data_IF_260609659850
#
_entry.id   IF_260609659850
#
_cell.length_a   1.000
_cell.length_b   1.000
_cell.length_c   1.000
_cell.angle_alpha   90.00
_cell.angle_beta   90.00
_cell.angle_gamma   90.00
#
_symmetry.space_group_name_H-M   'P 1'
#
loop_
_entity.id
_entity.type
_entity.pdbx_description
1 polymer ?
#
# COMPACT_ATOMS: atom_id res chain seq x y z
N UNK A 1 7.02 -11.72 -33.24
CA UNK A 1 6.18 -11.90 -31.46
C UNK A 1 7.72 -11.19 -30.63
N UNK A 2 8.79 -11.75 -30.40
CA UNK A 2 9.72 -11.27 -29.86
C UNK A 2 10.11 -9.88 -29.72
N UNK A 3 10.48 -9.35 -31.11
CA UNK A 3 11.04 -8.06 -31.12
C UNK A 3 9.93 -6.73 -30.48
N UNK A 4 8.95 -7.03 -30.86
CA UNK A 4 7.64 -6.49 -30.44
C UNK A 4 8.10 -6.30 -28.56
N UNK A 5 7.98 -7.44 -28.11
CA UNK A 5 8.10 -7.26 -26.84
C UNK A 5 9.60 -6.97 -26.25
N UNK A 6 10.49 -7.15 -26.99
CA UNK A 6 11.70 -6.20 -26.56
C UNK A 6 11.52 -4.39 -26.93
N UNK A 7 11.48 -4.16 -27.53
CA UNK A 7 10.72 -2.51 -28.38
C UNK A 7 9.50 -2.12 -26.96
N UNK A 8 8.58 -2.79 -26.88
CA UNK A 8 7.84 -2.52 -26.13
C UNK A 8 8.22 -2.57 -24.13
N UNK A 9 9.30 -3.14 -24.13
CA UNK A 9 10.31 -3.19 -23.10
C UNK A 9 11.58 -1.97 -23.00
N UNK A 10 11.90 -1.54 -23.96
CA UNK A 10 12.64 -0.73 -24.33
C UNK A 10 11.82 1.01 -23.96
N UNK A 11 10.98 0.92 -24.64
CA UNK A 11 9.97 2.13 -24.56
C UNK A 11 9.92 2.68 -22.72
N UNK A 12 9.52 1.06 -22.12
CA UNK A 12 9.35 1.41 -21.25
C UNK A 12 9.83 1.79 -19.97
N UNK A 13 11.18 1.34 -20.09
CA UNK A 13 12.75 1.53 -19.51
C UNK A 13 12.99 3.23 -19.51
N UNK A 14 12.59 4.20 -20.30
CA UNK A 14 13.06 5.61 -20.76
C UNK A 14 12.19 6.44 -20.75
N UNK A 15 10.98 6.25 -20.30
CA UNK A 15 9.20 6.74 -20.30
C UNK A 15 9.09 7.57 -19.02
N UNK A 16 8.72 8.29 -18.27
CA UNK A 16 8.92 9.51 -17.44
C UNK A 16 7.73 8.63 -16.62
N UNK A 17 7.45 8.15 -15.48
CA UNK A 17 6.64 7.67 -14.49
C UNK A 17 5.21 8.58 -15.28
N UNK A 18 5.05 9.89 -15.29
CA UNK A 18 3.46 9.99 -15.78
C UNK A 18 3.09 9.56 -17.46
N UNK A 19 3.66 9.00 -17.93
CA UNK A 19 3.78 8.62 -19.58
C UNK A 19 3.25 6.82 -18.89
N UNK A 20 3.91 6.12 -18.13
CA UNK A 20 3.61 5.15 -17.90
C UNK A 20 2.34 4.31 -17.11
N UNK A 21 1.75 5.22 -16.97
CA UNK A 21 0.28 5.38 -16.18
C UNK A 21 -0.28 5.04 -17.66
N UNK A 22 -0.03 5.90 -18.72
CA UNK A 22 -1.24 5.72 -19.83
C UNK A 22 -0.75 4.39 -20.73
N UNK A 23 0.48 3.89 -20.47
CA UNK A 23 0.80 3.04 -20.92
C UNK A 23 0.44 1.56 -20.47
N UNK A 24 0.00 1.13 -19.08
CA UNK A 24 -0.50 0.39 -18.48
C UNK A 24 0.38 -0.29 -18.21
N UNK A 25 1.62 0.08 -17.81
CA UNK A 25 2.93 -0.54 -17.22
C UNK A 25 3.52 -1.14 -16.08
N UNK A 26 2.15 -2.53 -15.73
CA UNK A 26 2.33 -3.25 -15.04
C UNK A 26 3.12 -3.94 -14.67
N UNK A 27 3.39 -4.40 -15.76
CA UNK A 27 4.83 -5.57 -15.70
C UNK A 27 6.31 -4.94 -15.48
N UNK A 28 6.06 -3.73 -15.56
CA UNK A 28 7.63 -2.36 -15.54
C UNK A 28 8.30 -3.05 -13.96
N UNK A 29 7.15 -2.94 -13.14
CA UNK A 29 7.34 -3.27 -11.52
C UNK A 29 8.09 -4.64 -11.47
N UNK A 30 6.99 -5.65 -11.55
CA UNK A 30 7.35 -7.03 -11.64
C UNK A 30 8.40 -7.44 -12.17
N UNK A 31 8.86 -6.61 -13.35
CA UNK A 31 10.18 -7.30 -13.68
C UNK A 31 11.69 -6.55 -13.80
N UNK A 32 11.73 -5.11 -13.29
CA UNK A 32 12.77 -4.41 -13.55
C UNK A 32 13.31 -3.46 -12.42
N UNK A 33 14.36 -3.99 -12.04
CA UNK A 33 14.94 -2.76 -11.26
C UNK A 33 14.58 -1.60 -11.51
N UNK A 34 14.52 -0.25 -11.15
CA UNK A 34 14.78 0.98 -11.81
C UNK A 34 16.57 1.16 -11.83
N UNK A 35 16.82 2.10 -12.98
CA UNK A 35 17.78 1.47 -13.29
C UNK A 35 18.80 2.76 -12.67
N UNK A 36 17.81 3.24 -11.82
CA UNK A 36 18.14 4.59 -11.14
C UNK A 36 18.63 4.22 -9.58
N UNK A 37 20.50 4.07 -9.35
CA UNK A 37 20.68 4.04 -7.82
C UNK A 37 20.11 4.41 -6.63
N UNK A 38 18.93 5.18 -6.80
CA UNK A 38 18.58 5.31 -5.78
C UNK A 38 16.65 5.41 -6.02
N UNK A 39 16.22 4.68 -6.65
CA UNK A 39 14.79 3.82 -6.70
C UNK A 39 14.76 3.03 -5.44
N UNK A 40 13.71 3.64 -3.98
CA UNK A 40 13.11 2.14 -3.02
C UNK A 40 11.47 1.83 -3.72
N UNK A 41 11.65 0.68 -3.42
CA UNK A 41 9.95 0.56 -4.07
C UNK A 41 9.17 0.15 -2.44
N UNK A 42 8.35 0.34 -2.34
CA UNK A 42 7.05 0.00 -1.06
C UNK A 42 5.82 0.26 -1.26
N UNK A 43 4.98 -0.63 -0.68
CA UNK A 43 3.63 0.13 -0.58
C UNK A 43 3.18 0.59 0.14
N UNK A 44 2.09 1.59 -0.08
CA UNK A 44 1.09 2.80 0.59
C UNK A 44 0.06 1.99 1.36
N UNK A 45 0.45 2.37 2.75
CA UNK A 45 -0.70 1.40 3.53
C UNK A 45 -1.76 2.85 4.37
N UNK A 46 -3.15 2.54 5.03
CA UNK A 46 -3.87 3.26 5.40
C UNK A 46 -3.13 3.46 7.01
N UNK A 47 -2.70 4.67 7.62
CA UNK A 47 -2.59 4.80 9.24
C UNK A 47 -3.77 5.18 9.82
N UNK A 48 -3.60 4.49 10.73
CA UNK A 48 -5.13 4.67 11.96
C UNK A 48 -4.15 4.86 13.13
N UNK A 49 -4.68 5.74 13.73
CA UNK A 49 -4.14 6.51 15.10
C UNK A 49 -5.12 7.09 15.87
N UNK A 50 -6.20 7.83 15.40
CA UNK A 50 -7.63 8.53 15.65
C UNK A 50 -8.49 7.35 16.65
N UNK A 51 -8.81 7.57 17.41
CA UNK A 51 -10.44 7.24 17.56
C UNK A 51 -10.05 5.51 18.65
N UNK A 52 -8.71 5.80 19.17
CA UNK A 52 -8.20 4.37 19.98
C UNK A 52 -7.52 3.36 18.83
N UNK A 53 -7.38 3.78 17.69
CA UNK A 53 -6.69 2.84 16.45
C UNK A 53 -5.25 3.01 16.98
N UNK A 54 -4.12 2.36 16.96
CA UNK A 54 -3.13 2.16 16.56
C UNK A 54 -2.22 1.63 15.38
N UNK A 55 -1.08 2.11 15.03
CA UNK A 55 -1.11 1.46 13.68
C UNK A 55 0.73 0.96 13.94
N UNK A 56 0.80 -0.38 14.26
CA UNK A 56 1.99 -0.81 13.41
C UNK A 56 3.06 -1.25 12.21
N UNK A 57 3.85 -1.47 12.01
CA UNK A 57 4.50 -1.88 11.20
C UNK A 57 5.75 -2.81 11.43
N UNK A 58 5.29 -4.04 10.57
CA UNK A 58 6.57 -4.88 11.20
C UNK A 58 7.82 -4.87 10.13
N UNK A 59 8.63 -4.75 9.92
CA UNK A 59 9.89 -4.46 9.32
C UNK A 59 10.69 -5.48 9.10
N UNK A 60 11.08 -6.59 8.22
CA UNK A 60 11.91 -7.35 8.50
C UNK A 60 12.88 -7.06 7.75
N UNK A 61 14.02 -7.33 7.96
CA UNK A 61 16.00 -7.04 7.70
C UNK A 61 16.00 -8.36 6.47
N UNK A 62 15.28 -8.13 4.85
CA UNK A 62 15.62 -9.38 4.22
C UNK A 62 17.25 -9.48 4.08
N UNK A 63 17.74 -7.90 3.41
CA UNK A 63 19.30 -8.46 3.54
C UNK A 63 19.93 -8.97 4.29
N UNK A 64 19.71 -8.75 5.63
CA UNK A 64 20.78 -9.92 6.45
C UNK A 64 20.15 -10.99 6.92
N UNK A 65 18.39 -11.31 6.42
CA UNK A 65 17.95 -12.33 6.41
C UNK A 65 18.57 -13.48 5.21
N UNK A 66 19.16 -13.06 4.25
CA UNK A 66 19.81 -13.32 3.31
C UNK A 66 21.11 -13.84 3.41
N UNK A 67 22.01 -13.24 4.07
CA UNK A 67 23.46 -13.00 4.66
C UNK A 67 23.63 -12.27 5.50
N UNK A 68 23.67 -13.10 6.51
CA UNK A 68 23.67 -13.11 7.74
C UNK A 68 24.76 -12.57 8.44
N UNK A 69 26.26 -12.64 7.87
CA UNK A 69 27.61 -12.33 7.90
C UNK A 69 27.78 -10.80 7.90
N UNK A 70 27.19 -10.22 6.79
CA UNK A 70 27.19 -8.83 6.21
C UNK A 70 26.72 -8.05 7.18
N UNK A 71 27.29 -7.22 7.61
CA UNK A 71 27.05 -5.79 8.34
C UNK A 71 25.97 -5.30 7.16
N UNK A 72 24.75 -5.41 7.04
CA UNK A 72 24.34 -4.28 5.88
C UNK A 72 23.63 -3.20 7.18
N UNK A 73 24.26 -1.92 6.75
CA UNK A 73 22.97 -0.92 7.41
C UNK A 73 22.21 -0.59 6.80
N UNK A 74 20.71 -0.99 6.79
CA UNK A 74 19.39 -0.67 6.33
C UNK A 74 18.93 0.70 6.97
N UNK A 75 18.88 1.58 6.49
CA UNK A 75 18.10 2.90 6.53
C UNK A 75 16.90 2.84 5.84
N UNK A 76 15.45 3.38 6.92
CA UNK A 76 14.42 3.25 6.60
C UNK A 76 13.73 4.68 6.64
N UNK A 77 13.20 5.03 5.79
CA UNK A 77 12.21 6.58 5.92
C UNK A 77 10.71 6.25 5.26
N UNK A 78 10.21 6.52 6.52
CA UNK A 78 8.82 6.51 6.89
C UNK A 78 8.20 7.59 6.51
N UNK A 79 7.38 8.13 5.42
CA UNK A 79 6.43 8.99 4.89
C UNK A 79 5.02 8.86 5.33
N UNK A 80 5.04 10.34 6.23
CA UNK A 80 3.39 10.14 6.70
C UNK A 80 2.76 11.49 5.54
N UNK A 81 1.29 10.86 5.05
CA UNK A 81 0.83 11.38 4.33
C UNK A 81 -0.85 11.49 4.90
N UNK A 82 -1.10 12.77 4.46
CA UNK A 82 -2.87 12.96 5.05
C UNK A 82 -4.21 12.22 4.39
N UNK A 83 -5.01 12.23 5.18
CA UNK A 83 -5.97 11.55 4.29
C UNK A 83 -6.07 12.16 2.67
N UNK A 84 -6.00 13.01 2.18
CA UNK A 84 -5.83 13.84 0.87
C UNK A 84 -4.36 13.49 -0.07
N UNK A 85 -3.51 12.81 0.78
CA UNK A 85 -2.64 12.06 0.04
C UNK A 85 -1.03 13.41 0.11
N UNK A 86 -1.41 14.90 0.75
CA UNK A 86 -0.05 15.51 1.32
C UNK A 86 0.83 15.34 2.36
N UNK A 87 1.89 14.87 1.86
CA UNK A 87 3.10 14.26 2.78
C UNK A 87 3.05 15.63 4.02
N UNK A 88 3.25 14.83 4.96
CA UNK A 88 2.83 16.17 6.58
C UNK A 88 4.66 15.76 6.84
N UNK A 89 5.15 14.51 6.91
CA UNK A 89 6.61 14.54 7.46
C UNK A 89 7.07 13.18 7.04
N UNK A 90 8.18 13.30 7.27
CA UNK A 90 9.26 12.06 6.93
C UNK A 90 10.12 11.71 8.63
N UNK A 91 9.91 10.29 8.75
CA UNK A 91 10.72 10.00 9.70
C UNK A 91 11.91 8.86 9.19
N UNK A 92 13.26 8.98 9.75
CA UNK A 92 14.28 8.40 9.17
C UNK A 92 14.24 7.50 10.16
N UNK A 93 14.78 6.53 10.07
CA UNK A 93 15.70 5.46 11.29
C UNK A 93 16.58 4.33 10.58
N UNK A 94 17.85 4.48 11.24
CA UNK A 94 18.78 3.20 11.03
C UNK A 94 18.72 1.99 11.65
N UNK A 95 18.05 1.17 11.14
CA UNK A 95 17.86 -0.12 11.33
C UNK A 95 18.69 -0.94 12.01
N UNK A 96 18.72 -0.88 13.22
CA UNK A 96 19.93 -1.80 14.41
C UNK A 96 19.91 -3.28 13.89
N UNK A 97 20.97 -4.46 13.89
CA UNK A 97 21.11 -5.54 13.83
C UNK A 97 20.08 -6.51 14.29
N UNK A 98 18.57 -6.14 14.52
CA UNK A 98 17.55 -6.85 14.12
C UNK A 98 17.12 -7.42 12.71
N UNK A 99 16.62 -8.72 12.96
CA UNK A 99 15.89 -9.21 11.78
C UNK A 99 14.55 -9.08 11.13
N UNK A 100 13.91 -8.75 12.30
CA UNK A 100 13.14 -8.37 12.95
C UNK A 100 12.47 -6.92 13.73
N UNK A 101 11.82 -5.77 13.13
CA UNK A 101 11.77 -4.40 13.71
C UNK A 101 10.14 -4.20 13.78
N UNK A 102 10.07 -4.02 15.24
CA UNK A 102 8.54 -3.34 15.33
C UNK A 102 8.23 -2.31 15.36
N UNK A 103 7.90 -1.23 14.37
CA UNK A 103 7.56 0.57 14.35
C UNK A 103 6.05 0.93 14.97
N UNK A 104 6.43 1.33 16.00
CA UNK A 104 5.10 1.70 16.73
C UNK A 104 4.78 3.37 16.09
N UNK A 105 3.50 3.20 14.70
CA UNK A 105 3.83 4.43 14.08
C UNK A 105 2.62 5.17 15.06
N UNK A 106 1.50 5.62 15.55
CA UNK A 106 1.12 6.00 16.18
C UNK A 106 2.23 6.64 17.19
N UNK A 107 2.72 6.29 17.95
CA UNK A 107 4.46 7.10 18.66
C UNK A 107 5.06 7.70 17.54
N UNK A 108 5.04 7.10 16.93
CA UNK A 108 6.26 8.21 15.81
C UNK A 108 5.52 9.23 15.08
N UNK A 109 4.10 8.87 14.71
CA UNK A 109 3.73 10.23 14.37
C UNK A 109 2.92 10.96 15.42
N UNK A 110 2.98 10.92 16.47
CA UNK A 110 2.84 11.95 17.71
C UNK A 110 4.40 12.64 18.03
N UNK A 111 5.47 12.01 17.84
CA UNK A 111 6.77 12.40 17.70
C UNK A 111 6.91 13.95 16.98
N UNK A 112 5.94 13.56 15.88
CA UNK A 112 5.90 14.33 14.32
C UNK A 112 4.81 15.67 14.55
N UNK A 113 4.12 15.31 15.50
CA UNK A 113 2.70 16.56 15.74
C UNK A 113 1.55 15.55 14.67
N UNK A 114 1.10 14.50 14.18
CA UNK A 114 0.49 14.02 13.20
C UNK A 114 -0.48 13.28 14.23
N UNK A 115 -1.29 14.11 14.44
CA UNK A 115 -2.44 13.29 15.08
C UNK A 115 -4.05 12.90 13.84
N UNK A 116 -3.88 12.79 12.97
CA UNK A 116 -5.19 12.44 12.07
C UNK A 116 -4.58 10.98 11.51
N UNK A 117 -5.93 10.27 11.17
CA UNK A 117 -5.81 9.49 10.08
C UNK A 117 -5.15 9.62 8.69
N UNK A 118 -4.34 9.15 8.01
CA UNK A 118 -3.89 9.38 6.62
C UNK A 118 -3.61 8.18 5.98
N UNK A 119 -2.08 8.15 5.33
CA UNK A 119 -1.56 6.88 4.83
C UNK A 119 0.32 7.31 5.04
N UNK A 120 0.57 5.88 4.96
CA UNK A 120 2.35 6.07 5.05
C UNK A 120 2.66 4.81 4.12
N UNK A 121 3.90 5.77 3.51
CA UNK A 121 4.80 4.57 2.92
C UNK A 121 6.52 4.27 3.47
N UNK A 122 7.04 3.43 3.58
CA UNK A 122 8.41 2.59 3.70
C UNK A 122 9.15 2.75 2.84
N UNK A 123 10.04 3.01 2.82
CA UNK A 123 11.12 3.27 1.51
C UNK A 123 12.53 2.73 2.73
N UNK A 124 13.30 1.82 1.89
CA UNK A 124 15.04 1.16 2.57
C UNK A 124 15.96 2.03 1.83
N UNK A 125 16.54 2.66 2.47
CA UNK A 125 17.54 3.35 1.36
C UNK A 125 18.29 3.05 0.67
N UNK A 126 19.15 2.03 1.68
CA UNK A 126 20.61 1.64 1.04
C UNK A 126 21.05 0.33 0.43
N UNK A 127 20.07 -0.24 0.85
CA UNK A 127 21.01 -2.13 0.26
C UNK A 127 19.96 -2.76 0.08
N UNK A 128 18.92 -2.83 -1.01
CA UNK A 128 18.26 -3.17 -1.71
C UNK A 128 19.11 -3.27 -2.73
N UNK A 129 19.87 -2.71 -3.33
CA UNK A 129 20.67 -2.02 -4.16
C UNK A 129 21.75 -3.44 -4.65
N UNK A 130 22.17 -3.72 -3.24
CA UNK A 130 23.56 -4.25 -3.17
C UNK A 130 23.26 -5.86 -3.65
N UNK A 131 21.51 -6.51 -3.46
CA UNK A 131 21.25 -7.19 -4.02
C UNK A 131 20.59 -7.77 -5.39
N UNK A 132 20.59 -6.33 -5.45
CA UNK A 132 19.97 -6.43 -7.15
C UNK A 132 20.92 -6.90 -8.43
N UNK A 133 22.44 -6.30 -7.77
CA UNK A 133 23.36 -7.33 -8.40
C UNK A 133 23.42 -8.58 -8.77
N UNK A 134 22.66 -9.73 -8.19
CA UNK A 134 22.14 -10.88 -8.86
C UNK A 134 20.95 -11.01 -9.24
N UNK A 135 20.56 -9.76 -10.16
CA UNK A 135 19.39 -9.73 -11.00
C UNK A 135 18.43 -9.89 -10.06
N UNK A 136 18.24 -10.55 -9.10
CA UNK A 136 17.32 -10.52 -8.72
C UNK A 136 16.46 -9.24 -7.63
N UNK A 137 15.04 -9.33 -7.86
CA UNK A 137 14.38 -8.06 -7.03
C UNK A 137 13.55 -8.39 -5.93
N UNK A 138 14.28 -8.14 -4.77
CA UNK A 138 13.82 -8.07 -3.19
C UNK A 138 12.77 -6.59 -2.79
N UNK A 139 11.90 -6.75 -2.90
CA UNK A 139 11.00 -5.96 -2.17
C UNK A 139 11.13 -5.62 -0.46
N UNK A 140 11.73 -5.07 -0.19
CA UNK A 140 11.73 -5.15 1.10
C UNK A 140 10.46 -4.81 2.29
N UNK A 141 9.47 -5.82 2.24
CA UNK A 141 8.01 -5.48 2.75
C UNK A 141 7.83 -5.87 4.20
N UNK A 142 7.15 -5.31 4.55
CA UNK A 142 6.89 -5.68 6.10
C UNK A 142 5.22 -6.10 6.18
N UNK A 143 4.56 -5.96 7.24
CA UNK A 143 3.42 -6.32 7.22
C UNK A 143 3.01 -4.98 8.35
N UNK A 144 1.88 -4.31 7.79
CA UNK A 144 1.20 -3.38 8.64
C UNK A 144 0.32 -4.41 9.55
N UNK A 145 0.15 -3.65 10.67
CA UNK A 145 -0.57 -4.16 11.97
C UNK A 145 -1.35 -3.49 12.66
N UNK A 146 -3.10 -3.51 12.68
CA UNK A 146 -4.02 -2.69 13.23
C UNK A 146 -4.03 -3.06 14.98
N UNK A 147 -4.44 -2.31 16.17
CA UNK A 147 -4.72 -2.53 17.19
C UNK A 147 -5.88 -1.38 17.19
N UNK A 148 -7.12 -1.78 18.12
CA UNK A 148 -7.74 -0.95 18.35
C UNK A 148 -8.25 -1.18 19.90
N UNK A 149 -7.56 -0.07 21.04
CA UNK A 149 -7.90 -0.40 22.45
C UNK A 149 -9.37 -1.03 23.21
N UNK A 150 -10.40 -0.63 21.98
CA UNK A 150 -11.58 -0.66 22.28
C UNK A 150 -12.42 -2.59 22.60
N UNK A 151 -11.24 -2.93 21.60
CA UNK A 151 -11.33 -4.54 20.76
C UNK A 151 -10.35 -5.62 20.93
N UNK A 152 -9.27 -4.75 22.43
CA UNK A 152 -8.44 -5.58 23.35
C UNK A 152 -7.14 -5.59 22.63
N UNK A 153 -6.20 -6.86 22.83
CA UNK A 153 -4.37 -6.10 22.58
C UNK A 153 -4.71 -7.10 21.46
N UNK A 154 -5.46 -7.23 20.39
CA UNK A 154 -5.16 -8.67 19.34
C UNK A 154 -4.79 -7.53 18.00
N UNK A 155 -3.71 -7.89 17.23
CA UNK A 155 -3.27 -7.60 16.57
C UNK A 155 -3.81 -7.81 15.21
N UNK A 156 -5.09 -7.23 14.40
CA UNK A 156 -5.00 -7.78 13.03
C UNK A 156 -3.66 -7.14 12.09
N UNK A 157 -2.89 -7.81 10.97
CA UNK A 157 -1.87 -7.69 10.06
C UNK A 157 -2.57 -8.10 8.72
N UNK A 158 -2.06 -7.34 7.94
CA UNK A 158 -2.39 -7.50 6.22
C UNK A 158 -0.91 -6.63 5.94
N UNK A 159 -0.67 -7.50 4.37
CA UNK A 159 0.28 -6.69 3.56
C UNK A 159 0.11 -5.66 3.14
N UNK A 160 1.19 -4.82 2.30
CA UNK A 160 0.57 -4.03 1.32
C UNK A 160 0.35 -3.92 -0.11
N UNK A 161 -0.22 -3.61 -0.77
CA UNK A 161 -0.18 -3.50 -2.32
C UNK A 161 0.63 -2.81 -2.73
N UNK A 162 1.69 -3.28 -3.58
CA UNK A 162 2.98 -2.54 -4.29
C UNK A 162 2.23 -1.00 -4.94
N UNK A 163 3.46 -0.25 -4.60
CA UNK A 163 3.05 0.70 -5.91
C UNK A 163 3.65 2.42 -5.59
N UNK A 164 4.32 2.41 -4.82
CA UNK A 164 4.94 3.36 -4.27
C UNK A 164 6.62 3.29 -4.60
N UNK A 165 7.56 4.32 -5.28
CA UNK A 165 8.99 4.43 -6.04
C UNK A 165 9.26 5.69 -4.95
N UNK A 166 10.58 5.79 -4.40
CA UNK A 166 11.28 6.75 -3.94
C UNK A 166 12.03 7.00 -5.21
N UNK A 167 12.72 8.08 -5.43
CA UNK A 167 13.41 8.34 -7.35
C UNK A 167 14.32 9.63 -6.60
N UNK A 168 15.61 9.61 -6.19
CA UNK A 168 16.22 11.00 -6.02
C UNK A 168 15.79 12.09 -5.34
N UNK A 169 14.94 11.69 -3.93
CA UNK A 169 14.70 12.63 -2.90
C UNK A 169 13.19 13.12 -3.48
N UNK A 170 12.32 12.87 -4.61
CA UNK A 170 11.43 12.38 -4.76
C UNK A 170 10.43 11.77 -4.44
N UNK A 171 9.92 12.01 -3.78
CA UNK A 171 8.86 10.76 -3.67
C UNK A 171 7.67 10.55 -4.93
N UNK A 172 7.84 9.72 -5.58
CA UNK A 172 6.84 9.31 -6.57
C UNK A 172 5.65 8.08 -6.70
N UNK A 173 4.41 8.21 -6.66
CA UNK A 173 3.75 7.32 -6.22
C UNK A 173 3.70 6.73 -7.55
N UNK A 174 3.83 5.24 -7.68
CA UNK A 174 3.85 4.49 -8.73
C UNK A 174 2.55 3.24 -9.12
N UNK A 175 1.25 3.86 -8.74
CA UNK A 175 0.44 3.25 -9.07
C UNK A 175 0.11 2.79 -10.58
N UNK A 176 -0.45 1.40 -10.46
CA UNK A 176 -0.43 1.34 -12.24
C UNK A 176 -2.21 1.45 -12.20
N UNK A 177 -2.09 2.21 -13.20
CA UNK A 177 -3.33 2.37 -13.40
C UNK A 177 -3.54 2.06 -14.85
N UNK A 178 -4.93 1.66 -15.08
CA UNK A 178 -5.37 1.34 -16.59
C UNK A 178 -5.98 2.25 -17.22
N UNK A 179 -5.51 2.45 -18.70
CA UNK A 179 -6.29 3.84 -19.67
C UNK A 179 -8.06 3.20 -19.32
N UNK A 180 -8.38 1.83 -18.93
CA UNK A 180 -10.02 1.20 -19.30
C UNK A 180 -9.89 1.23 -17.66
N UNK A 181 -11.45 1.24 -17.37
CA UNK A 181 -11.90 0.61 -15.95
C UNK A 181 -12.20 -0.83 -16.16
N UNK A 182 -11.36 -1.12 -15.08
CA UNK A 182 -11.33 -2.51 -14.92
C UNK A 182 -12.38 -3.10 -13.70
N UNK A 183 -12.92 -3.95 -13.45
CA UNK A 183 -14.12 -4.88 -12.99
C UNK A 183 -13.11 -5.42 -12.31
N UNK A 184 -13.52 -5.60 -10.71
CA UNK A 184 -12.83 -6.47 -9.86
C UNK A 184 -14.20 -7.10 -8.70
N UNK A 185 -14.39 -7.85 -8.45
CA UNK A 185 -15.31 -8.51 -7.91
C UNK A 185 -14.27 -9.11 -6.39
N UNK A 186 -14.51 -8.98 -5.29
CA UNK A 186 -14.30 -9.15 -4.07
C UNK A 186 -14.63 -10.36 -4.03
N UNK A 187 -13.36 -11.40 -3.55
CA UNK A 187 -13.70 -12.72 -3.39
C UNK A 187 -13.95 -12.73 -2.07
N UNK A 188 -15.02 -12.28 -1.29
CA UNK A 188 -15.74 -12.29 0.48
C UNK A 188 -16.76 -12.27 0.10
N UNK A 189 -17.68 -12.75 0.66
CA UNK A 189 -19.17 -12.67 1.57
C UNK A 189 -19.41 -12.15 2.16
N UNK A 190 -19.80 -10.48 2.61
CA UNK A 190 -20.13 -9.84 3.61
C UNK A 190 -21.44 -10.33 3.99
N UNK A 191 -21.45 -10.51 4.84
CA UNK A 191 -22.48 -11.21 6.34
C UNK A 191 -23.23 -10.13 7.05
N UNK A 192 -24.59 -10.15 6.73
CA UNK A 192 -25.37 -9.46 7.62
C UNK A 192 -25.05 -9.16 9.46
N UNK A 193 -24.51 -10.43 9.55
CA UNK A 193 -24.01 -10.39 11.03
C UNK A 193 -22.81 -8.91 11.13
N UNK A 194 -21.82 -9.02 10.41
CA UNK A 194 -20.92 -7.63 10.93
C UNK A 194 -21.37 -6.53 10.14
N UNK A 195 -20.60 -5.40 10.73
CA UNK A 195 -20.00 -4.09 10.18
C UNK A 195 -18.67 -4.37 9.32
N UNK A 196 -18.70 -3.79 8.21
CA UNK A 196 -17.17 -3.57 7.57
C UNK A 196 -16.92 -2.05 7.46
N UNK A 197 -15.56 -1.87 7.60
CA UNK A 197 -14.97 -1.04 6.54
C UNK A 197 -14.25 -1.08 5.90
N UNK A 198 -14.01 -0.82 4.53
CA UNK A 198 -13.36 -1.01 3.61
C UNK A 198 -12.19 0.23 3.28
N UNK A 199 -11.04 0.03 3.36
CA UNK A 199 -10.31 1.09 3.03
C UNK A 199 -9.39 1.11 1.69
N UNK A 200 -9.38 2.54 0.82
CA UNK A 200 -8.66 2.47 -0.44
C UNK A 200 -7.19 3.44 -0.36
N UNK A 201 -6.19 2.93 -0.57
CA UNK A 201 -5.22 3.91 -0.75
C UNK A 201 -4.76 3.82 -2.13
N UNK A 202 -4.83 5.30 -2.62
CA UNK A 202 -4.16 5.45 -4.30
C UNK A 202 -2.81 5.36 -4.37
N UNK A 203 -2.57 5.23 -4.90
CA UNK A 203 -1.08 4.86 -5.02
C UNK A 203 -0.12 5.53 -6.58
N UNK A 204 -1.35 6.02 -7.34
CA UNK A 204 -1.06 6.67 -8.42
C UNK A 204 -1.37 8.01 -8.19
N UNK A 205 -0.17 8.66 -9.43
CA UNK A 205 -0.26 9.87 -9.19
C UNK A 205 -1.38 11.35 -10.18
N UNK A 206 -2.65 10.10 -10.17
CA UNK A 206 -3.81 11.00 -10.32
C UNK A 206 -5.25 10.51 -9.63
N UNK A 207 -5.72 11.54 -9.37
CA UNK A 207 -7.37 11.29 -8.68
C UNK A 207 -7.80 9.93 -9.06
N UNK A 208 -8.16 9.16 -8.59
CA UNK A 208 -8.96 7.86 -8.96
C UNK A 208 -10.47 7.71 -8.36
N UNK A 209 -11.43 7.19 -9.35
CA UNK A 209 -12.85 7.13 -8.57
C UNK A 209 -12.70 5.32 -8.57
N UNK A 210 -13.21 5.16 -7.40
CA UNK A 210 -13.71 3.31 -7.53
C UNK A 210 -14.53 3.38 -6.94
N UNK A 211 -15.73 2.97 -7.84
CA UNK A 211 -17.36 2.86 -7.91
C UNK A 211 -17.23 1.37 -7.51
N UNK A 212 -18.18 1.34 -6.11
CA UNK A 212 -18.61 0.39 -5.55
C UNK A 212 -19.94 -0.08 -6.02
N UNK A 213 -20.29 -1.39 -6.60
CA UNK A 213 -21.54 -2.33 -6.86
C UNK A 213 -21.91 -3.29 -5.79
N UNK A 214 -23.17 -3.28 -5.38
CA UNK A 214 -23.60 -4.48 -4.42
C UNK A 214 -24.49 -5.67 -5.42
N UNK A 215 -23.77 -6.68 -5.72
CA UNK A 215 -24.26 -7.58 -6.72
C UNK A 215 -25.48 -8.44 -6.07
N UNK A 216 -25.95 -7.92 -5.18
CA UNK A 216 -26.97 -8.74 -4.49
C UNK A 216 -28.41 -7.97 -4.76
N UNK A 217 -28.36 -6.73 -4.73
CA UNK A 217 -28.54 -5.09 -5.13
C UNK A 217 -28.40 -4.51 -6.14
N UNK A 218 -28.78 -4.95 -7.62
CA UNK A 218 -28.09 -3.76 -8.93
C UNK A 218 -28.34 -2.44 -9.08
N UNK A 219 -29.01 -1.98 -7.72
CA UNK A 219 -29.21 -0.29 -7.96
C UNK A 219 -28.46 0.14 -6.58
N UNK A 220 -27.48 -0.21 -5.72
CA UNK A 220 -26.41 0.31 -5.02
C UNK A 220 -25.30 0.39 -5.62
N UNK A 221 -25.30 1.65 -6.11
CA UNK A 221 -23.95 1.70 -6.81
C UNK A 221 -23.48 3.34 -5.34
N UNK A 222 -21.97 2.98 -4.94
CA UNK A 222 -21.60 3.81 -4.51
C UNK A 222 -20.21 4.48 -5.15
N UNK A 223 -19.73 5.81 -5.74
CA UNK A 223 -18.61 6.21 -5.66
C UNK A 223 -17.89 7.07 -5.20
N UNK A 224 -16.39 6.36 -4.68
CA UNK A 224 -15.47 7.65 -4.15
C UNK A 224 -14.30 7.95 -5.02
N UNK A 225 -13.86 8.94 -4.95
CA UNK A 225 -12.89 9.69 -5.40
C UNK A 225 -11.62 10.05 -4.19
N UNK A 226 -10.64 9.22 -4.84
CA UNK A 226 -9.53 9.68 -4.00
C UNK A 226 -7.97 10.11 -4.65
N UNK A 227 -7.81 11.08 -3.62
CA UNK A 227 -6.58 11.76 -4.51
C UNK A 227 -5.11 11.09 -4.37
N UNK A 228 -3.95 11.39 -5.20
CA UNK A 228 -2.83 10.75 -4.80
C UNK A 228 -2.36 10.30 -3.63
N UNK A 229 -1.56 9.48 -3.22
CA UNK A 229 -1.52 9.06 -1.71
C UNK A 229 -2.36 9.10 -0.47
N UNK A 230 -3.83 9.58 -1.39
CA UNK A 230 -4.19 9.76 -0.49
C UNK A 230 -5.17 8.28 0.13
N UNK A 231 -5.81 8.36 1.09
CA UNK A 231 -7.07 7.46 1.65
C UNK A 231 -8.76 7.88 1.57
N UNK A 232 -9.65 6.56 1.31
CA UNK A 232 -11.09 6.98 1.69
C UNK A 232 -11.47 5.46 1.92
N UNK A 233 -11.88 5.77 3.14
CA UNK A 233 -13.16 4.46 3.99
C UNK A 233 -14.97 4.52 3.42
N UNK A 234 -15.04 3.63 3.21
CA UNK A 234 -16.73 3.08 3.44
C UNK A 234 -17.21 2.18 4.22
N UNK A 235 -18.07 2.71 5.18
CA UNK A 235 -18.69 1.77 6.39
C UNK A 235 -19.96 1.41 5.92
N UNK A 236 -19.90 -0.10 5.71
CA UNK A 236 -21.40 -0.19 5.64
C UNK A 236 -21.61 -1.97 7.08
N UNK A 237 -22.75 -1.87 6.71
CA UNK A 237 -23.37 -3.01 7.52
C UNK A 237 -24.31 -4.01 6.19
N UNK A 238 -24.38 -4.90 5.58
CA UNK A 238 -25.17 -5.47 4.45
C UNK A 238 -26.42 -5.56 5.50
N UNK A 239 -27.49 -5.34 4.52
CA UNK A 239 -28.81 -6.45 5.15
C UNK A 239 -28.98 -7.84 4.88
N UNK A 240 -28.43 -8.18 3.76
CA UNK A 240 -28.11 -9.73 3.30
C UNK A 240 -26.84 -10.34 3.05
N UNK A 241 -27.02 -11.37 2.24
CA UNK A 241 -25.31 -11.90 2.69
C UNK A 241 -25.02 -11.20 0.94
N UNK A 242 -23.92 -10.20 0.63
CA UNK A 242 -23.36 -9.48 -0.37
C UNK A 242 -22.37 -9.76 -0.98
N UNK A 243 -22.17 -9.43 -2.50
CA UNK A 243 -20.85 -9.86 -3.13
C UNK A 243 -20.83 -8.22 -3.67
N UNK A 244 -19.44 -7.97 -3.31
CA UNK A 244 -19.31 -6.42 -3.95
C UNK A 244 -18.49 -6.32 -5.20
N UNK A 245 -18.81 -5.48 -6.02
CA UNK A 245 -17.93 -5.26 -7.53
C UNK A 245 -17.40 -4.11 -7.07
N UNK A 246 -15.75 -3.69 -7.39
CA UNK A 246 -15.54 -2.89 -8.11
C UNK A 246 -15.11 -2.52 -9.46
N UNK A 247 -15.45 -1.27 -9.72
CA UNK A 247 -15.23 -0.88 -11.13
C UNK A 247 -14.17 1.04 -11.01
N UNK A 248 -13.09 0.04 -11.26
CA UNK A 248 -11.82 1.31 -11.42
C UNK A 248 -10.86 1.28 -12.29
N UNK A 249 -9.80 2.44 -12.82
CA UNK A 249 -8.76 2.52 -13.81
C UNK A 249 -7.90 2.19 -12.45
N UNK A 250 -8.45 2.34 -11.42
CA UNK A 250 -7.06 2.15 -10.40
C UNK A 250 -6.66 0.33 -10.40
N UNK A 251 -5.76 0.46 -10.85
CA UNK A 251 -5.29 -1.42 -11.06
C UNK A 251 -4.97 -1.67 -9.21
N UNK A 252 -5.55 -2.70 -9.27
CA UNK A 252 -5.81 -3.58 -7.82
C UNK A 252 -6.53 -2.75 -6.93
N UNK A 253 -7.21 -1.81 -7.78
CA UNK A 253 -8.66 -1.45 -6.12
C UNK A 253 -8.70 -2.38 -5.15
N UNK A 254 -7.73 -3.08 -4.20
CA UNK A 254 -8.09 -3.84 -3.72
C UNK A 254 -8.21 -3.68 -2.06
N UNK A 255 -9.19 -3.28 -1.55
CA UNK A 255 -9.51 -2.76 -0.38
C UNK A 255 -8.60 -3.74 1.17
N UNK A 256 -8.30 -2.50 1.94
CA UNK A 256 -8.33 -3.55 3.49
C UNK A 256 -9.61 -3.65 4.16
N UNK A 257 -9.83 -4.53 4.44
CA UNK A 257 -11.16 -4.78 5.10
C UNK A 257 -10.89 -5.25 6.31
N UNK A 258 -11.64 -4.08 7.27
CA UNK A 258 -11.91 -4.45 8.80
C UNK A 258 -13.44 -4.52 8.82
N UNK A 259 -13.44 -5.84 9.49
CA UNK A 259 -14.79 -6.70 9.86
C UNK A 259 -15.10 -6.46 11.50
N UNK A 260 -15.80 -6.26 11.92
CA UNK A 260 -15.97 -5.81 13.47
C UNK A 260 -17.02 -7.12 13.70
N UNK A 261 -16.54 -7.96 15.05
CA UNK A 261 -17.65 -8.45 15.58
C UNK A 261 -17.81 -7.74 17.14
N UNK A 262 -18.37 -8.73 17.66
CA UNK A 262 -18.50 -8.05 19.22
C UNK A 262 -16.95 -7.83 20.10
N UNK A 263 -16.62 -7.04 20.51
CA UNK A 263 -15.79 -6.81 21.23
C UNK A 263 -14.16 -7.25 20.49
N UNK A 264 -14.49 -7.49 18.90
CA UNK A 264 -13.36 -7.55 18.56
C UNK A 264 -13.07 -7.35 17.16
N UNK A 265 -12.52 -7.31 15.79
CA UNK A 265 -12.02 -6.80 14.89
C UNK A 265 -10.97 -7.53 14.21
N UNK A 266 -11.39 -8.23 13.12
CA UNK A 266 -10.64 -8.85 12.04
C UNK A 266 -10.20 -7.99 10.70
N UNK A 267 -8.89 -8.10 10.18
CA UNK A 267 -8.72 -6.93 9.02
C UNK A 267 -7.67 -8.19 8.16
N UNK A 268 -8.29 -8.04 6.45
CA UNK A 268 -7.94 -8.94 5.81
C UNK A 268 -8.06 -8.01 4.43
N UNK A 269 -7.73 -8.44 3.35
CA UNK A 269 -7.67 -7.77 1.86
C UNK A 269 -8.90 -8.29 1.31
N UNK A 270 -9.52 -7.54 0.63
CA UNK A 270 -10.71 -8.21 -0.46
C UNK A 270 -10.52 -8.37 -1.74
#
# INVERSE_FOLDING_TARGET
>A
MKIIKKYKLWILKNIDSKYLEILNSKYIYLTKIPNNKHAVISDLFPLRIENNWNTFFELLNVPRLINPVQKINNEVEICFFDYNGKLLNVYEKVMLDQIKNTLNLKEIAKKLDITKDGTFAVFHKNDSQKLSSSGSFISDRGYVGYQNINHGPIKGYVHGNFDAVSKKDKLSLLGVSSFFKKHYIIQYEFSPEYKYELFWVNTSNTNKTITLVNLSSSNDKFSINIKPGGVKSYLFKPKDISKLKLISNLNMARPVIFRYMNGSFDVFHG
#
